data_IF_592283950984
#
_entry.id   IF_592283950984
#
_cell.length_a   1.000
_cell.length_b   1.000
_cell.length_c   1.000
_cell.angle_alpha   90.00
_cell.angle_beta   90.00
_cell.angle_gamma   90.00
#
_symmetry.space_group_name_H-M   'P 1'
#
loop_
_entity.id
_entity.type
_entity.pdbx_description
1 polymer ?
#
# COMPACT_ATOMS: atom_id res chain seq x y z
N UNK A 1 38.60 -34.79 -3.84
CA UNK A 1 37.55 -34.73 -3.20
C UNK A 1 37.40 -33.76 -2.40
N UNK A 2 36.56 -33.12 -2.25
CA UNK A 2 35.69 -32.06 -1.72
C UNK A 2 35.44 -32.68 0.03
N UNK A 3 36.35 -31.98 0.88
CA UNK A 3 36.17 -32.16 2.17
C UNK A 3 34.83 -31.24 2.45
N UNK A 4 34.36 -32.39 3.52
CA UNK A 4 32.88 -32.33 4.56
C UNK A 4 33.00 -31.00 5.40
N UNK A 5 32.06 -30.02 4.86
CA UNK A 5 31.79 -28.84 5.75
C UNK A 5 31.80 -29.41 7.00
N UNK A 6 31.82 -28.51 8.41
CA UNK A 6 32.28 -29.18 9.69
C UNK A 6 30.84 -28.16 10.15
N UNK A 7 30.38 -29.32 11.12
CA UNK A 7 28.75 -28.79 11.95
C UNK A 7 29.15 -27.18 12.52
N UNK A 8 30.28 -27.02 12.57
CA UNK A 8 30.31 -25.50 13.02
C UNK A 8 30.32 -24.75 11.88
N UNK A 9 31.06 -24.85 10.66
CA UNK A 9 30.65 -24.26 9.18
C UNK A 9 29.02 -24.61 9.01
N UNK A 10 28.61 -25.49 8.78
CA UNK A 10 27.36 -25.46 8.68
C UNK A 10 26.63 -24.76 9.31
N UNK A 11 26.94 -24.53 10.68
CA UNK A 11 25.74 -23.70 11.59
C UNK A 11 26.02 -22.06 11.07
N UNK A 12 27.17 -21.82 11.13
CA UNK A 12 27.66 -20.49 10.84
C UNK A 12 26.94 -20.01 9.01
N UNK A 13 27.31 -20.56 7.81
CA UNK A 13 26.59 -20.97 6.81
C UNK A 13 25.22 -20.59 6.73
N UNK A 14 24.47 -21.48 7.97
CA UNK A 14 23.03 -21.74 7.89
C UNK A 14 22.63 -19.99 8.97
N UNK A 15 23.35 -19.51 10.07
CA UNK A 15 22.93 -18.30 10.47
C UNK A 15 23.68 -16.87 8.97
N UNK A 16 24.33 -17.67 8.43
CA UNK A 16 24.79 -16.25 7.39
C UNK A 16 23.44 -16.29 6.52
N UNK A 17 22.58 -17.37 6.14
CA UNK A 17 21.68 -17.41 5.52
C UNK A 17 20.56 -16.47 6.13
N UNK A 18 20.41 -16.88 7.10
CA UNK A 18 19.50 -16.41 8.19
C UNK A 18 19.25 -14.80 8.26
N UNK A 19 20.47 -14.65 8.61
CA UNK A 19 20.84 -13.17 8.82
C UNK A 19 20.45 -12.19 7.24
N UNK A 20 20.51 -12.81 6.04
CA UNK A 20 20.30 -12.74 4.61
C UNK A 20 19.07 -11.98 4.75
N UNK A 21 17.93 -12.84 5.47
CA UNK A 21 16.86 -12.53 5.53
C UNK A 21 16.03 -11.66 6.50
N UNK A 22 16.88 -10.31 6.24
CA UNK A 22 16.22 -8.92 6.65
C UNK A 22 15.72 -8.83 4.73
N UNK A 23 14.83 -9.37 4.64
CA UNK A 23 13.80 -8.50 3.22
C UNK A 23 13.46 -7.95 4.21
N UNK A 24 13.88 -6.42 4.38
CA UNK A 24 13.15 -5.22 4.80
C UNK A 24 11.65 -5.42 4.64
N UNK A 25 10.31 -5.56 5.67
CA UNK A 25 9.63 -5.34 5.65
C UNK A 25 9.46 -4.18 4.37
N UNK A 26 8.55 -4.23 3.36
CA UNK A 26 8.40 -3.36 2.32
C UNK A 26 6.75 -2.56 2.67
N UNK A 27 7.11 -1.95 3.66
CA UNK A 27 6.41 -1.21 3.82
C UNK A 27 5.33 -0.88 3.17
N UNK A 28 3.91 -1.20 3.01
CA UNK A 28 2.98 -1.08 1.67
C UNK A 28 1.95 -0.10 1.83
N UNK A 29 1.87 1.10 1.17
CA UNK A 29 0.92 1.63 1.72
C UNK A 29 -0.09 1.96 0.53
N UNK A 30 -1.76 1.76 1.38
CA UNK A 30 -3.16 2.29 0.28
C UNK A 30 -3.05 3.03 0.06
N UNK A 31 -2.97 4.15 -1.05
CA UNK A 31 -3.33 5.43 -1.61
C UNK A 31 -4.71 5.89 -2.18
N UNK A 32 -5.31 6.54 -1.80
CA UNK A 32 -6.53 7.18 -2.42
C UNK A 32 -6.44 8.00 -2.92
N UNK A 33 -6.79 8.53 -4.49
CA UNK A 33 -7.05 9.89 -5.24
C UNK A 33 -9.06 9.99 -4.96
N UNK A 34 -9.32 10.64 -4.24
CA UNK A 34 -10.66 11.00 -3.86
C UNK A 34 -11.49 11.26 -4.93
N UNK A 35 -12.65 11.46 -4.84
CA UNK A 35 -13.29 11.83 -5.70
C UNK A 35 -13.31 13.62 -6.98
N UNK A 36 -12.87 14.44 -5.79
CA UNK A 36 -12.32 15.47 -6.39
C UNK A 36 -11.27 15.76 -6.75
N UNK A 37 -10.34 14.89 -6.21
CA UNK A 37 -9.11 14.78 -6.78
C UNK A 37 -9.21 13.97 -8.81
N UNK A 38 -9.92 13.07 -8.86
CA UNK A 38 -10.40 12.60 -10.18
C UNK A 38 -11.32 13.35 -11.12
N UNK A 39 -11.99 13.77 -10.51
CA UNK A 39 -12.83 15.68 -11.16
C UNK A 39 -11.98 16.36 -11.72
N UNK A 40 -11.11 16.77 -10.67
CA UNK A 40 -10.01 17.90 -11.10
C UNK A 40 -9.14 17.34 -12.13
N UNK A 41 -9.01 15.99 -12.85
CA UNK A 41 -7.84 15.50 -13.41
C UNK A 41 -6.86 15.08 -13.02
N UNK A 42 -6.46 15.10 -11.49
CA UNK A 42 -5.20 15.17 -10.79
C UNK A 42 -4.77 14.27 -10.65
N UNK A 43 -4.95 12.83 -11.09
CA UNK A 43 -4.53 11.56 -10.96
C UNK A 43 -3.23 11.37 -11.53
N UNK A 44 -2.87 11.83 -12.41
CA UNK A 44 -1.43 12.05 -13.09
C UNK A 44 -0.26 12.87 -12.34
N UNK A 45 -0.80 13.82 -11.57
CA UNK A 45 -0.16 14.75 -10.83
C UNK A 45 0.17 13.78 -8.99
N UNK A 46 -0.86 13.28 -8.84
CA UNK A 46 -0.41 12.36 -7.49
C UNK A 46 0.83 11.24 -7.80
N UNK A 47 0.33 10.42 -9.05
CA UNK A 47 1.43 9.53 -9.61
C UNK A 47 2.83 9.98 -9.57
N UNK A 48 2.35 11.02 -10.13
CA UNK A 48 3.92 11.50 -10.59
C UNK A 48 4.72 11.88 -8.95
N UNK A 49 4.15 12.34 -8.43
CA UNK A 49 4.94 12.62 -7.20
C UNK A 49 5.29 11.46 -6.01
N UNK A 50 4.76 10.10 -6.19
CA UNK A 50 4.95 9.10 -5.88
C UNK A 50 5.96 8.82 -6.23
N UNK A 51 6.35 8.48 -7.62
CA UNK A 51 7.31 7.83 -8.68
C UNK A 51 8.22 8.59 -8.40
N UNK A 52 8.35 9.90 -8.96
CA UNK A 52 9.68 10.93 -8.01
C UNK A 52 10.29 10.90 -6.49
N UNK A 53 9.27 10.52 -5.75
CA UNK A 53 9.66 10.30 -4.50
C UNK A 53 10.77 8.92 -3.98
N UNK A 54 10.81 8.08 -5.15
CA UNK A 54 11.09 6.60 -5.60
C UNK A 54 10.16 5.99 -4.84
N UNK A 55 8.65 6.08 -4.80
CA UNK A 55 8.11 4.59 -3.95
C UNK A 55 7.82 4.42 -5.84
N UNK A 56 7.70 2.48 -5.50
CA UNK A 56 7.41 1.80 -6.63
C UNK A 56 5.81 1.51 -6.49
N UNK A 57 4.88 2.03 -7.57
CA UNK A 57 3.59 1.68 -7.68
C UNK A 57 3.16 -0.13 -8.49
N UNK A 58 2.56 -0.35 -7.18
CA UNK A 58 2.66 -1.78 -7.47
C UNK A 58 0.77 -2.31 -8.02
N UNK A 59 0.11 -1.41 -7.70
CA UNK A 59 -1.14 -1.88 -8.54
C UNK A 59 -2.22 -0.31 -8.09
N UNK A 60 -2.88 -0.45 -8.99
CA UNK A 60 -3.77 0.64 -9.43
C UNK A 60 -5.59 0.46 -10.10
N UNK A 61 -6.10 0.61 -9.51
CA UNK A 61 -7.49 0.54 -9.61
C UNK A 61 -8.54 1.49 -9.69
N UNK A 62 -9.21 2.44 -10.97
CA UNK A 62 -10.76 3.05 -10.84
C UNK A 62 -11.40 2.20 -10.48
N UNK A 63 -12.53 2.79 -8.95
CA UNK A 63 -13.51 2.45 -8.84
C UNK A 63 -14.57 3.08 -8.18
N UNK A 64 -15.85 3.37 -9.02
CA UNK A 64 -17.08 3.45 -7.84
C UNK A 64 -17.15 2.42 -6.63
N UNK A 65 -16.76 3.47 -5.34
CA UNK A 65 -16.57 2.42 -4.06
C UNK A 65 -18.30 2.21 -3.64
N UNK A 66 -18.44 1.52 -3.15
CA UNK A 66 -20.30 0.57 -2.81
C UNK A 66 -19.85 1.45 -1.17
N UNK A 67 -21.14 1.79 -0.73
CA UNK A 67 -21.60 1.78 0.59
C UNK A 67 -21.18 1.03 1.65
N UNK A 68 -21.30 -0.14 1.37
CA UNK A 68 -20.55 -1.20 2.14
C UNK A 68 -19.24 -1.56 2.42
N UNK A 69 -17.84 -1.45 1.14
CA UNK A 69 -16.85 -1.28 1.47
C UNK A 69 -15.98 0.06 1.81
N UNK A 70 -17.15 1.22 1.67
CA UNK A 70 -16.24 2.57 2.46
C UNK A 70 -17.11 2.65 4.02
N UNK A 71 -18.08 2.39 4.33
CA UNK A 71 -18.71 1.60 5.64
C UNK A 71 -17.64 0.69 6.22
N UNK A 72 -17.08 -0.38 5.72
CA UNK A 72 -15.93 -1.33 6.32
C UNK A 72 -14.43 0.17 6.55
N UNK A 73 -14.10 0.61 5.10
CA UNK A 73 -12.75 1.23 5.62
C UNK A 73 -13.10 2.30 6.55
N UNK A 74 -13.75 3.04 7.06
CA UNK A 74 -14.24 3.93 7.58
C UNK A 74 -14.80 3.87 8.66
N UNK A 75 -14.96 2.32 9.52
CA UNK A 75 -15.68 1.83 10.52
C UNK A 75 -15.23 2.50 11.98
N UNK A 76 -13.82 2.77 11.73
CA UNK A 76 -13.14 3.55 13.28
C UNK A 76 -13.50 4.87 13.40
N UNK A 77 -14.39 5.42 11.75
CA UNK A 77 -14.83 6.66 12.86
C UNK A 77 -16.59 7.13 12.28
N UNK A 78 -17.29 5.87 12.52
CA UNK A 78 -18.84 5.84 12.34
C UNK A 78 -19.34 6.63 13.58
N UNK A 79 -18.85 6.72 14.70
CA UNK A 79 -19.05 7.61 15.74
C UNK A 79 -19.04 8.88 15.65
N UNK A 80 -18.34 9.74 14.70
CA UNK A 80 -17.75 11.09 14.45
C UNK A 80 -19.31 11.85 13.78
N UNK A 81 -19.44 12.87 14.21
CA UNK A 81 -20.79 13.72 13.47
C UNK A 81 -21.00 13.98 11.79
N UNK A 82 -19.52 13.75 11.03
CA UNK A 82 -19.40 13.59 10.21
C UNK A 82 -19.56 12.99 9.35
N UNK A 83 -19.62 11.59 9.62
CA UNK A 83 -19.34 10.25 9.20
C UNK A 83 -20.60 10.14 8.00
N UNK A 84 -21.34 10.44 7.79
CA UNK A 84 -22.57 10.00 6.90
C UNK A 84 -21.93 11.17 5.88
N UNK A 85 -21.92 12.04 5.80
CA UNK A 85 -21.18 13.14 4.78
C UNK A 85 -19.75 12.59 4.04
N UNK A 86 -18.77 12.33 4.89
CA UNK A 86 -18.21 11.83 4.82
C UNK A 86 -18.15 10.53 3.69
N UNK A 87 -19.50 9.45 3.65
CA UNK A 87 -19.73 8.47 2.87
C UNK A 87 -20.30 9.03 1.67
N UNK A 88 -21.19 10.00 2.36
CA UNK A 88 -21.86 10.39 0.59
C UNK A 88 -20.69 11.00 0.23
N UNK A 89 -20.09 12.05 0.44
CA UNK A 89 -18.75 12.39 -0.56
C UNK A 89 -17.74 11.41 -1.16
N UNK A 90 -17.77 10.41 -0.36
CA UNK A 90 -16.74 9.16 -1.09
C UNK A 90 -17.33 8.06 -2.27
N UNK A 91 -18.44 8.70 -2.26
CA UNK A 91 -19.61 7.88 -2.50
C UNK A 91 -20.08 8.93 -4.06
N UNK A 92 -20.10 9.80 -4.13
CA UNK A 92 -20.70 11.00 -5.32
C UNK A 92 -19.83 10.56 -6.46
N UNK A 93 -18.40 10.09 -6.58
CA UNK A 93 -17.59 9.83 -7.78
C UNK A 93 -16.74 8.64 -7.98
N UNK A 94 -16.00 8.36 -8.85
CA UNK A 94 -15.15 7.60 -8.96
C UNK A 94 -13.85 7.79 -8.12
N UNK A 95 -13.33 6.47 -7.46
CA UNK A 95 -12.18 7.03 -6.33
C UNK A 95 -11.04 6.37 -7.82
N UNK A 96 -9.87 6.50 -7.74
CA UNK A 96 -8.63 5.91 -8.19
C UNK A 96 -7.67 5.25 -6.41
N UNK A 97 -8.22 3.28 -6.38
CA UNK A 97 -7.15 3.38 -5.21
C UNK A 97 -5.79 2.59 -5.74
N UNK A 98 -4.47 3.06 -4.88
CA UNK A 98 -3.59 2.64 -5.45
C UNK A 98 -2.36 2.14 -4.33
N UNK A 99 -1.45 1.26 -4.72
CA UNK A 99 -0.94 0.69 -4.09
C UNK A 99 0.39 0.79 -4.09
N UNK A 100 1.51 1.19 -3.05
CA UNK A 100 2.66 1.67 -3.24
C UNK A 100 3.23 1.30 -2.12
N UNK A 101 4.79 0.57 -2.50
CA UNK A 101 5.96 0.73 -1.55
C UNK A 101 6.96 1.77 -1.79
N UNK A 102 7.96 1.38 -0.98
CA UNK A 102 9.51 2.25 -0.71
C UNK A 102 10.14 0.80 -0.79
N UNK A 103 11.44 0.93 -2.13
CA UNK A 103 12.12 -0.27 -2.31
C UNK A 103 13.04 -0.65 -1.47
#
# INVERSE_FOLDING_TARGET
MMGEMTDDQKMAFQKMNSVKDFSGIKERTLVAVKPDGVQRRLIGEVIKRFEQRGFRLVGLKMLQASDKLLAQHYVSLQRKPFYSSLLYYMTSGPIVAMYANYP
#
